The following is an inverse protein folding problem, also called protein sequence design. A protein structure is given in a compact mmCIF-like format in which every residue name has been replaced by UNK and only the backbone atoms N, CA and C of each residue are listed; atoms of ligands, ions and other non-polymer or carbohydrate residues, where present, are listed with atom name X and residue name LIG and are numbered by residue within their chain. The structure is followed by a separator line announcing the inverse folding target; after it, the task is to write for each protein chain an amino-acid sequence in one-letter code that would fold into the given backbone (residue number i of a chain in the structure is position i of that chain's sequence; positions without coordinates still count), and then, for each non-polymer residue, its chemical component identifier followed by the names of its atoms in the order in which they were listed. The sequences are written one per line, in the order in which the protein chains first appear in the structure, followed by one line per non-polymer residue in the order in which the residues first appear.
data_IF_113609781785
#
_entry.id   IF_113609781785
#
_cell.length_a   1.000
_cell.length_b   1.000
_cell.length_c   1.000
_cell.angle_alpha   90.00
_cell.angle_beta   90.00
_cell.angle_gamma   90.00
#
_symmetry.space_group_name_H-M   'P 1'
#
loop_
_entity.id
_entity.type
_entity.pdbx_description
1 polymer ?
#
# COMPACT_ATOMS: atom_id res chain seq x y z
N UNK A 1 27.34 31.04 33.24
CA UNK A 1 26.33 31.07 32.55
C UNK A 1 26.20 30.70 30.78
N UNK A 2 27.21 30.32 30.12
CA UNK A 2 27.39 30.09 28.93
C UNK A 2 27.13 28.53 27.68
N UNK A 3 27.01 27.83 29.06
CA UNK A 3 26.89 26.34 28.22
C UNK A 3 25.00 25.71 28.06
N UNK A 4 24.53 26.59 28.49
CA UNK A 4 22.94 26.28 28.46
C UNK A 4 22.47 27.06 27.47
N UNK A 5 23.02 27.68 26.29
CA UNK A 5 22.65 28.60 25.37
C UNK A 5 22.30 27.50 24.24
N UNK A 6 24.01 26.87 23.97
CA UNK A 6 24.15 25.84 22.48
C UNK A 6 23.11 24.48 22.92
N UNK A 7 22.81 24.09 24.08
CA UNK A 7 22.03 23.05 24.29
C UNK A 7 20.52 23.56 24.40
N UNK A 8 19.68 24.27 24.82
CA UNK A 8 18.71 24.80 23.70
C UNK A 8 18.64 25.09 22.85
N UNK A 9 19.15 25.59 21.68
CA UNK A 9 19.28 25.65 20.33
C UNK A 9 19.36 24.51 19.52
N UNK A 10 20.15 23.50 20.20
CA UNK A 10 20.32 22.32 19.58
C UNK A 10 18.50 21.66 19.73
N UNK A 11 18.30 21.24 21.14
CA UNK A 11 17.13 21.18 21.21
C UNK A 11 16.29 21.50 20.55
N UNK A 12 15.90 23.23 20.13
CA UNK A 12 15.01 23.46 19.36
C UNK A 12 15.15 23.12 17.71
N UNK A 13 16.32 23.26 17.12
CA UNK A 13 16.75 22.50 15.60
C UNK A 13 16.38 21.47 15.82
N UNK A 14 15.96 20.42 16.84
CA UNK A 14 15.99 18.52 16.35
C UNK A 14 14.18 18.65 16.70
N UNK A 15 13.64 19.65 16.69
CA UNK A 15 12.08 19.63 16.76
C UNK A 15 11.65 20.01 15.45
N UNK A 16 12.35 21.04 14.57
CA UNK A 16 11.84 21.45 13.25
C UNK A 16 11.99 20.19 12.21
N UNK A 17 12.81 19.60 12.20
CA UNK A 17 13.05 18.48 12.01
C UNK A 17 11.76 17.26 11.43
N UNK A 18 11.31 17.56 12.87
CA UNK A 18 10.14 16.12 13.10
C UNK A 18 8.97 16.72 12.42
N UNK A 19 8.95 18.04 12.36
CA UNK A 19 7.68 18.65 12.21
C UNK A 19 7.44 18.64 10.36
N UNK A 20 8.96 18.68 9.68
CA UNK A 20 8.68 18.92 8.34
C UNK A 20 8.05 17.66 7.28
N UNK A 21 7.87 16.43 7.70
CA UNK A 21 7.42 15.16 7.30
C UNK A 21 6.60 15.14 6.87
N UNK A 22 6.34 15.71 5.12
CA UNK A 22 5.31 15.66 4.57
C UNK A 22 4.48 13.92 4.62
N UNK A 23 3.41 13.64 4.50
CA UNK A 23 2.78 12.10 4.64
C UNK A 23 3.06 12.10 3.31
N UNK A 24 3.60 10.88 3.07
CA UNK A 24 3.28 10.26 1.38
C UNK A 24 1.92 10.44 1.22
N UNK A 25 1.82 10.44 -0.26
CA UNK A 25 0.59 10.12 -1.23
C UNK A 25 0.55 8.38 -1.11
N UNK A 26 -0.90 8.13 -0.71
CA UNK A 26 -1.29 6.69 -1.17
C UNK A 26 -2.09 6.44 -2.50
N UNK A 27 -1.53 5.91 -3.35
CA UNK A 27 -2.16 5.14 -4.32
C UNK A 27 -2.23 4.11 -4.44
N UNK A 28 -4.07 3.53 -4.10
CA UNK A 28 -4.10 2.22 -4.15
C UNK A 28 -4.54 1.87 -5.90
N UNK A 29 -4.05 0.87 -6.17
CA UNK A 29 -4.37 0.99 -7.95
C UNK A 29 -4.91 -0.49 -7.75
N UNK A 30 -6.23 -1.29 -8.44
CA UNK A 30 -7.13 -2.30 -8.49
C UNK A 30 -6.99 -2.71 -9.97
N UNK A 31 -6.76 -3.79 -10.02
CA UNK A 31 -7.18 -4.34 -11.35
C UNK A 31 -8.57 -5.44 -11.07
N UNK A 32 -9.94 -5.60 -11.80
CA UNK A 32 -10.95 -6.02 -11.45
C UNK A 32 -10.72 -7.59 -12.46
N UNK A 33 -11.28 -8.77 -11.95
CA UNK A 33 -11.10 -9.89 -12.29
C UNK A 33 -9.57 -10.29 -12.35
N UNK A 34 -8.62 -9.78 -12.03
CA UNK A 34 -6.85 -10.07 -12.82
C UNK A 34 -6.45 -11.18 -11.64
N UNK A 35 -6.20 -11.69 -12.81
CA UNK A 35 -5.81 -13.40 -12.46
C UNK A 35 -4.10 -13.05 -11.84
N UNK A 36 -3.68 -14.26 -11.54
CA UNK A 36 -2.48 -14.42 -11.29
C UNK A 36 -1.37 -14.82 -12.63
N UNK A 37 -2.01 -15.48 -13.93
CA UNK A 37 -1.91 -16.17 -14.82
C UNK A 37 -1.76 -14.72 -16.10
N UNK A 38 -2.68 -13.84 -15.38
CA UNK A 38 -2.69 -12.22 -16.20
C UNK A 38 -1.58 -11.09 -15.94
N UNK A 39 0.03 -11.47 -15.61
CA UNK A 39 0.57 -10.53 -15.14
C UNK A 39 1.91 -11.71 -15.75
N UNK A 40 2.94 -10.37 -16.92
CA UNK A 40 4.22 -10.69 -16.57
C UNK A 40 5.08 -11.14 -15.54
N UNK A 41 4.43 -10.02 -14.09
CA UNK A 41 5.46 -10.52 -12.83
C UNK A 41 5.31 -11.52 -12.24
N UNK A 42 4.18 -12.63 -12.45
CA UNK A 42 4.10 -13.93 -12.07
C UNK A 42 4.07 -15.18 -12.71
N UNK A 43 4.88 -14.39 -13.85
CA UNK A 43 5.05 -15.42 -15.26
C UNK A 43 4.51 -15.37 -16.46
N UNK A 44 3.11 -15.06 -16.49
CA UNK A 44 2.48 -15.22 -17.45
C UNK A 44 3.15 -15.26 -18.92
N UNK A 45 2.91 -16.10 -19.74
CA UNK A 45 3.89 -16.17 -21.23
C UNK A 45 2.96 -15.41 -22.24
N UNK A 46 1.75 -14.89 -22.47
CA UNK A 46 0.96 -14.21 -22.73
C UNK A 46 0.60 -12.94 -22.87
N UNK A 47 0.30 -12.26 -21.21
CA UNK A 47 0.25 -10.86 -20.72
C UNK A 47 1.54 -10.07 -20.92
N UNK A 48 1.44 -8.92 -20.93
CA UNK A 48 2.57 -8.01 -21.30
C UNK A 48 2.19 -6.67 -20.52
N UNK A 49 2.77 -7.08 -19.27
CA UNK A 49 2.64 -5.70 -18.47
C UNK A 49 3.83 -4.98 -17.99
N UNK A 50 4.17 -4.10 -18.96
CA UNK A 50 5.75 -3.75 -18.38
C UNK A 50 5.93 -2.60 -17.42
N UNK A 51 4.57 -1.70 -17.41
CA UNK A 51 4.95 -0.76 -16.07
C UNK A 51 4.45 -1.51 -14.78
N UNK A 52 3.60 -3.01 -14.19
CA UNK A 52 3.78 -3.32 -13.80
C UNK A 52 5.30 -4.08 -13.27
N UNK A 53 5.50 -4.41 -14.10
CA UNK A 53 7.69 -5.20 -14.10
C UNK A 53 8.29 -4.46 -13.63
N UNK A 54 7.99 -2.96 -14.39
CA UNK A 54 8.89 -1.38 -13.84
C UNK A 54 8.67 -1.48 -12.12
N UNK A 55 7.09 -1.10 -11.64
CA UNK A 55 6.57 -1.09 -10.44
C UNK A 55 7.30 -2.15 -9.11
N UNK A 56 6.97 -3.27 -9.76
CA UNK A 56 7.78 -4.91 -9.56
C UNK A 56 9.00 -4.47 -9.41
N UNK A 57 10.10 -3.82 -9.93
CA UNK A 57 11.12 -4.15 -9.69
C UNK A 57 11.78 -3.09 -9.25
N UNK A 58 11.37 -2.10 -8.72
CA UNK A 58 11.77 -0.23 -7.78
C UNK A 58 10.65 -0.90 -6.53
N UNK A 59 9.95 -1.78 -6.12
CA UNK A 59 9.24 -2.00 -5.14
C UNK A 59 9.31 -3.49 -4.57
N UNK A 60 8.32 -4.10 -3.60
CA UNK A 60 8.30 -5.13 -3.27
C UNK A 60 7.02 -6.43 -3.78
N UNK A 61 7.27 -7.67 -4.50
CA UNK A 61 5.91 -8.44 -4.74
C UNK A 61 5.35 -9.53 -3.70
N UNK A 62 4.23 -9.62 -3.89
CA UNK A 62 4.10 -10.49 -2.99
C UNK A 62 3.05 -12.37 -3.42
N UNK A 63 3.96 -13.29 -3.14
CA UNK A 63 3.66 -14.78 -3.96
C UNK A 63 2.41 -15.09 -3.31
N UNK A 64 1.64 -14.43 -2.19
CA UNK A 64 0.78 -15.08 -1.34
C UNK A 64 -0.29 -14.18 -0.84
N UNK A 65 -0.60 -13.42 -1.95
CA UNK A 65 -1.87 -12.32 -1.49
C UNK A 65 -2.66 -12.47 -1.74
N UNK A 66 -4.10 -12.96 -0.93
CA UNK A 66 -5.16 -13.80 -1.15
C UNK A 66 -6.09 -12.60 -0.80
N UNK A 67 -7.81 -12.72 -1.61
CA UNK A 67 -8.49 -11.70 -1.23
C UNK A 67 -9.65 -12.73 0.38
N UNK A 68 -10.23 -11.64 0.40
CA UNK A 68 -10.80 -11.97 1.27
C UNK A 68 -12.66 -12.90 0.81
N UNK A 69 -12.75 -12.55 -0.03
CA UNK A 69 -13.85 -13.01 -0.97
C UNK A 69 -13.61 -13.38 -2.43
N UNK A 70 -14.20 -14.30 -2.76
CA UNK A 70 -13.66 -14.34 -4.60
C UNK A 70 -15.05 -13.32 -5.31
N UNK A 71 -16.18 -12.68 -4.25
CA UNK A 71 -17.06 -11.79 -4.82
C UNK A 71 -16.71 -10.00 -4.55
N UNK A 72 -17.01 -9.81 -6.05
CA UNK A 72 -16.32 -8.08 -6.02
C UNK A 72 -16.95 -7.55 -5.12
N UNK A 73 -18.26 -6.80 -4.52
CA UNK A 73 -18.30 -6.54 -3.84
C UNK A 73 -17.86 -6.68 -2.23
N UNK A 74 -18.18 -8.02 -1.84
CA UNK A 74 -17.71 -8.11 -0.50
C UNK A 74 -15.90 -8.43 -0.38
N UNK A 75 -15.90 -8.52 -1.20
CA UNK A 75 -14.06 -8.10 -1.21
C UNK A 75 -13.55 -6.85 -1.32
N UNK A 76 -14.36 -6.19 -2.40
CA UNK A 76 -13.77 -4.66 -2.07
C UNK A 76 -13.94 -3.78 -0.59
N UNK A 77 -15.54 -4.53 -0.32
CA UNK A 77 -15.75 -3.63 1.11
C UNK A 77 -14.27 -4.32 2.33
N UNK A 78 -14.34 -5.28 2.46
CA UNK A 78 -12.68 -6.24 3.19
C UNK A 78 -11.85 -4.83 2.66
N UNK A 79 -11.56 -5.22 1.58
CA UNK A 79 -10.35 -3.91 1.07
C UNK A 79 -10.47 -2.47 2.04
N UNK A 80 -11.53 -1.81 1.86
CA UNK A 80 -11.84 -0.02 2.53
C UNK A 80 -12.22 -0.62 3.57
N UNK A 81 -12.55 -1.14 4.39
CA UNK A 81 -13.25 -1.59 6.04
C UNK A 81 -12.38 -1.95 6.80
N UNK A 82 -10.81 -3.14 6.31
CA UNK A 82 -10.21 -3.73 6.91
C UNK A 82 -11.39 -5.05 7.77
N UNK A 83 -12.28 -5.30 7.62
CA UNK A 83 -13.04 -6.58 8.39
C UNK A 83 -13.24 -7.29 7.39
N UNK A 84 -13.58 -8.47 7.97
CA UNK A 84 -13.70 -9.94 7.00
C UNK A 84 -14.95 -9.95 6.50
N UNK A 85 -15.66 -10.37 5.21
CA UNK A 85 -16.80 -10.56 5.20
C UNK A 85 -18.21 -10.67 5.85
N UNK A 86 -17.96 -11.76 7.08
CA UNK A 86 -18.98 -11.92 8.08
C UNK A 86 -19.16 -10.76 8.93
N UNK A 87 -18.30 -9.58 8.54
CA UNK A 87 -18.31 -8.56 9.87
C UNK A 87 -18.64 -7.24 8.97
N UNK A 88 -18.93 -6.83 7.57
CA UNK A 88 -19.03 -5.89 7.03
C UNK A 88 -20.54 -6.12 6.29
N UNK A 89 -21.09 -6.78 6.43
CA UNK A 89 -22.64 -6.68 5.92
C UNK A 89 -22.77 -6.86 4.89
N UNK A 90 -21.89 -6.70 3.74
CA UNK A 90 -21.59 -6.55 2.04
C UNK A 90 -22.31 -7.69 1.27
N UNK A 91 -23.15 -7.84 0.38
CA UNK A 91 -23.46 -9.13 0.01
C UNK A 91 -23.21 -8.84 -1.07
N UNK A 92 -23.18 -10.99 -2.10
CA UNK A 92 -22.62 -10.74 -3.10
C UNK A 92 -23.46 -10.11 -4.14
N UNK A 93 -22.89 -9.75 -5.26
CA UNK A 93 -23.46 -8.72 -6.50
C UNK A 93 -24.43 -9.82 -7.14
#
# INVERSE_FOLDING_TARGET
MKIRLPILLFCLAANTALLGQKLPNLVVFLSDDMGRADSSVYGSPDARTPTMEKLAANGMTFDQAYVASPSCCPNRFSLLTGLMPARHGAHAN
#
